data_IF_376832631645
#
_entry.id   IF_376832631645
#
_cell.length_a   1.000
_cell.length_b   1.000
_cell.length_c   1.000
_cell.angle_alpha   90.00
_cell.angle_beta   90.00
_cell.angle_gamma   90.00
#
_symmetry.space_group_name_H-M   'P 1'
#
loop_
_entity.id
_entity.type
_entity.pdbx_description
1 polymer ?
#
# COMPACT_ATOMS: atom_id res chain seq x y z
N UNK A 1 6.04 75.47 19.82
CA UNK A 1 6.56 73.93 19.69
C UNK A 1 8.13 74.17 20.02
N UNK A 2 8.93 74.97 19.36
CA UNK A 2 10.12 75.65 19.22
C UNK A 2 10.71 75.76 20.64
N UNK A 3 10.11 76.10 21.90
CA UNK A 3 10.46 76.31 22.83
C UNK A 3 10.73 75.52 23.88
N UNK A 4 10.35 73.97 23.61
CA UNK A 4 10.11 73.06 24.61
C UNK A 4 11.39 72.36 24.10
N UNK A 5 11.69 72.22 22.41
CA UNK A 5 12.90 71.80 21.94
C UNK A 5 14.05 72.84 22.04
N UNK A 6 15.01 72.93 22.57
CA UNK A 6 16.14 74.02 22.09
C UNK A 6 16.41 73.27 20.52
N UNK A 7 17.55 74.15 20.15
CA UNK A 7 18.15 73.97 19.18
C UNK A 7 18.72 72.71 18.47
N UNK A 8 18.12 71.87 17.64
CA UNK A 8 18.29 70.77 16.96
C UNK A 8 20.31 70.30 16.77
N UNK A 9 20.77 69.14 17.74
CA UNK A 9 21.85 69.31 17.78
C UNK A 9 22.33 68.57 16.26
N UNK A 10 23.32 69.51 15.75
CA UNK A 10 23.69 69.72 14.07
C UNK A 10 25.16 68.20 14.56
N UNK A 11 24.95 67.02 13.62
CA UNK A 11 26.29 66.12 13.60
C UNK A 11 27.24 66.39 14.01
N UNK A 12 27.68 66.07 15.28
CA UNK A 12 28.79 65.62 15.45
C UNK A 12 28.54 64.93 16.59
N UNK A 13 29.06 63.55 16.44
CA UNK A 13 29.16 62.59 18.21
C UNK A 13 29.00 63.20 19.03
N UNK A 14 26.97 62.67 19.41
CA UNK A 14 27.05 62.90 20.85
C UNK A 14 26.91 61.81 21.19
N UNK A 15 28.01 61.37 22.00
CA UNK A 15 28.06 60.29 22.98
C UNK A 15 27.60 61.42 23.95
N UNK A 16 26.01 60.20 24.49
CA UNK A 16 25.66 60.63 25.40
C UNK A 16 26.51 60.91 26.85
N UNK A 17 26.60 62.17 27.25
CA UNK A 17 27.37 62.61 28.17
C UNK A 17 26.95 62.57 29.09
N UNK A 18 27.46 60.69 29.78
CA UNK A 18 27.11 60.46 31.03
C UNK A 18 27.35 61.50 31.93
N UNK A 19 27.78 62.48 31.87
CA UNK A 19 28.22 63.86 32.93
C UNK A 19 26.85 64.32 32.75
N UNK A 20 26.31 64.83 31.44
CA UNK A 20 25.07 65.34 31.00
C UNK A 20 23.60 64.89 31.64
N UNK A 21 24.15 63.33 31.69
CA UNK A 21 22.54 62.69 31.73
C UNK A 21 22.73 62.36 33.07
N UNK A 22 24.09 62.21 33.99
CA UNK A 22 24.21 62.04 35.39
C UNK A 22 23.57 63.41 36.11
N UNK A 23 24.03 65.03 35.47
CA UNK A 23 23.79 66.17 35.33
C UNK A 23 22.04 66.39 35.57
N UNK A 24 21.20 66.04 34.30
CA UNK A 24 20.03 65.66 34.13
C UNK A 24 19.02 65.44 34.85
N UNK A 25 19.80 64.17 35.36
CA UNK A 25 19.02 62.90 36.70
C UNK A 25 19.40 63.75 38.17
N UNK A 26 20.71 64.23 38.15
CA UNK A 26 20.91 65.29 39.46
C UNK A 26 20.30 66.18 39.80
N UNK A 27 19.28 66.86 38.98
CA UNK A 27 18.75 68.20 38.89
C UNK A 27 17.11 67.52 38.57
N UNK A 28 16.83 66.56 37.92
CA UNK A 28 15.62 65.76 38.09
C UNK A 28 15.64 65.30 39.45
N UNK A 29 16.03 64.24 40.09
CA UNK A 29 16.02 63.86 41.14
C UNK A 29 15.31 64.69 42.71
N UNK A 30 16.40 65.84 42.63
CA UNK A 30 16.14 67.15 43.74
C UNK A 30 14.34 67.56 43.12
N UNK A 31 14.51 68.43 42.07
CA UNK A 31 12.85 68.44 41.50
C UNK A 31 12.11 67.98 41.90
N UNK A 32 12.35 66.45 41.45
CA UNK A 32 11.09 65.05 42.19
C UNK A 32 11.20 65.24 43.85
N UNK A 33 12.04 65.41 43.77
CA UNK A 33 12.11 65.16 45.99
C UNK A 33 11.73 66.25 46.35
N UNK A 34 11.93 67.72 45.69
CA UNK A 34 11.22 68.77 46.68
C UNK A 34 9.74 69.07 46.19
N UNK A 35 9.04 68.60 45.90
CA UNK A 35 7.33 68.27 45.55
C UNK A 35 6.91 68.12 47.19
N UNK A 36 6.50 69.43 47.94
CA UNK A 36 5.45 69.69 48.56
C UNK A 36 5.97 69.18 49.69
N UNK A 37 5.86 68.15 50.40
CA UNK A 37 6.11 67.31 51.53
C UNK A 37 6.96 67.23 52.63
N UNK A 38 7.09 67.35 53.39
CA UNK A 38 8.21 67.54 54.62
C UNK A 38 8.63 66.21 55.31
N UNK A 39 7.77 65.31 54.63
CA UNK A 39 8.25 64.05 54.88
C UNK A 39 8.75 63.40 54.65
N UNK A 40 9.37 63.58 53.51
CA UNK A 40 10.13 62.78 52.61
C UNK A 40 9.54 61.43 51.81
N UNK A 41 7.70 61.03 51.53
CA UNK A 41 7.56 60.10 51.29
C UNK A 41 7.75 60.20 49.53
N UNK A 42 7.27 61.56 48.78
CA UNK A 42 7.46 61.68 47.34
C UNK A 42 8.98 60.80 47.32
N UNK A 43 10.35 61.34 47.70
CA UNK A 43 11.42 60.81 48.00
C UNK A 43 11.16 59.16 47.66
N UNK A 44 10.56 58.55 48.97
CA UNK A 44 10.34 56.95 48.84
C UNK A 44 8.97 56.74 47.93
N UNK A 45 8.31 57.29 47.28
CA UNK A 45 7.92 57.22 45.68
C UNK A 45 8.67 56.75 44.96
N UNK A 46 9.52 57.42 44.40
CA UNK A 46 10.51 57.48 43.69
C UNK A 46 11.35 56.47 43.27
N UNK A 47 12.10 56.08 44.85
CA UNK A 47 12.65 55.28 45.27
C UNK A 47 12.04 53.56 44.58
N UNK A 48 10.69 53.71 45.11
CA UNK A 48 10.04 52.61 45.00
C UNK A 48 9.48 52.58 43.18
N UNK A 49 9.70 53.04 42.67
CA UNK A 49 9.62 53.51 41.17
C UNK A 49 10.95 53.01 40.44
N UNK A 50 11.57 53.19 41.04
CA UNK A 50 13.13 52.74 40.88
C UNK A 50 13.43 51.62 40.99
N UNK A 51 12.95 50.97 42.37
CA UNK A 51 12.74 49.38 42.68
C UNK A 51 12.29 48.78 41.72
N UNK A 52 11.31 48.80 40.97
CA UNK A 52 10.04 48.30 40.35
C UNK A 52 10.34 48.50 38.76
N UNK A 53 11.97 49.45 38.55
CA UNK A 53 11.98 49.98 36.82
C UNK A 53 11.95 48.67 36.43
N UNK A 54 12.93 47.34 36.48
CA UNK A 54 13.28 46.76 35.97
C UNK A 54 11.91 45.37 35.82
N UNK A 55 10.99 45.36 36.41
CA UNK A 55 9.17 45.02 36.53
C UNK A 55 9.16 45.96 35.64
N UNK A 56 8.89 46.96 35.59
CA UNK A 56 8.04 47.71 34.55
C UNK A 56 8.53 47.72 33.18
N UNK A 57 9.91 47.62 32.63
CA UNK A 57 10.58 47.47 31.41
C UNK A 57 10.05 45.94 31.40
N UNK A 58 9.67 45.12 31.90
CA UNK A 58 9.23 43.45 31.72
C UNK A 58 7.96 43.66 30.83
N UNK A 59 6.98 44.71 31.61
CA UNK A 59 6.04 44.58 31.20
C UNK A 59 5.42 45.10 30.15
N UNK A 60 6.65 46.39 29.39
CA UNK A 60 6.80 47.35 28.33
C UNK A 60 7.07 46.79 27.45
N UNK A 61 7.84 45.45 27.34
CA UNK A 61 8.31 44.35 25.99
C UNK A 61 7.40 44.22 25.38
N UNK A 62 7.24 44.41 24.36
CA UNK A 62 6.04 44.00 23.18
C UNK A 62 5.82 42.07 22.74
N UNK A 63 6.87 41.71 23.60
CA UNK A 63 6.90 40.39 23.61
C UNK A 63 6.71 40.07 25.29
N UNK A 64 5.84 40.96 25.90
CA UNK A 64 5.75 40.31 27.13
C UNK A 64 4.23 39.34 26.71
N UNK A 65 4.41 38.13 27.31
CA UNK A 65 3.49 37.19 27.43
C UNK A 65 3.36 37.18 29.02
N UNK A 66 1.49 37.81 29.10
CA UNK A 66 1.34 37.52 30.60
C UNK A 66 0.61 35.87 30.65
N UNK A 67 1.22 35.19 31.85
CA UNK A 67 1.41 33.82 32.02
C UNK A 67 0.14 33.32 32.36
N UNK A 68 -0.24 34.27 33.37
CA UNK A 68 -2.10 34.30 33.35
C UNK A 68 -3.06 34.31 32.06
N UNK A 69 -2.87 33.22 31.16
CA UNK A 69 -3.98 33.10 29.93
C UNK A 69 -4.70 32.58 31.10
N UNK A 70 -5.85 33.68 30.57
CA UNK A 70 -7.58 33.10 31.23
C UNK A 70 -8.29 31.81 31.13
N UNK A 71 -8.47 31.47 31.82
CA UNK A 71 -8.94 30.06 32.31
C UNK A 71 -9.94 29.93 31.43
N UNK A 72 -10.84 30.85 31.29
CA UNK A 72 -12.03 30.71 30.19
C UNK A 72 -11.26 30.39 28.72
N UNK A 73 -10.46 30.86 28.20
CA UNK A 73 -9.89 30.61 26.62
C UNK A 73 -9.32 29.54 26.76
N UNK A 74 -8.56 28.53 27.93
CA UNK A 74 -8.60 27.35 27.93
C UNK A 74 -9.13 26.03 27.51
N UNK A 75 -10.65 26.66 28.16
CA UNK A 75 -11.73 25.74 28.39
C UNK A 75 -12.39 25.57 26.74
N UNK A 76 -12.60 27.03 26.74
CA UNK A 76 -12.95 27.00 24.99
C UNK A 76 -11.87 26.24 23.98
N UNK A 77 -10.38 26.74 24.19
CA UNK A 77 -9.62 25.84 23.32
C UNK A 77 -9.99 24.20 23.24
N UNK A 78 -9.77 23.71 24.51
CA UNK A 78 -10.54 22.63 24.98
C UNK A 78 -11.34 21.89 24.18
N UNK A 79 -12.42 22.54 24.70
CA UNK A 79 -13.90 22.39 24.21
C UNK A 79 -13.92 22.15 22.18
N UNK A 80 -13.17 23.18 21.78
CA UNK A 80 -12.77 23.53 20.59
C UNK A 80 -12.25 22.09 19.90
N UNK A 81 -10.83 21.60 20.24
CA UNK A 81 -10.11 20.25 19.51
C UNK A 81 -10.66 19.38 19.95
N UNK A 82 -11.41 19.25 21.24
CA UNK A 82 -11.97 17.59 21.91
C UNK A 82 -12.32 16.70 20.80
N UNK A 83 -13.36 17.07 19.98
CA UNK A 83 -13.91 16.66 18.77
C UNK A 83 -12.65 16.04 17.80
N UNK A 84 -11.85 16.90 17.66
CA UNK A 84 -10.70 16.87 16.46
C UNK A 84 -10.18 15.69 17.19
N UNK A 85 -9.73 15.81 18.31
CA UNK A 85 -9.22 15.21 19.09
C UNK A 85 -9.22 13.36 19.47
N UNK A 86 -10.69 13.16 19.31
CA UNK A 86 -11.80 12.01 19.19
C UNK A 86 -11.79 11.15 18.03
N UNK A 87 -11.68 12.34 16.74
CA UNK A 87 -11.88 11.93 15.47
C UNK A 87 -9.96 11.24 15.53
N UNK A 88 -8.73 11.74 15.78
CA UNK A 88 -7.56 11.45 15.37
C UNK A 88 -7.34 9.97 16.99
N UNK A 89 -8.16 9.99 17.99
CA UNK A 89 -7.92 8.87 18.75
C UNK A 89 -8.37 7.67 17.89
N UNK A 90 -9.69 7.69 17.57
CA UNK A 90 -10.43 6.77 17.11
C UNK A 90 -9.24 6.20 15.83
N UNK A 91 -9.18 7.19 14.76
CA UNK A 91 -7.84 6.79 13.73
C UNK A 91 -6.61 6.26 14.41
N UNK A 92 -5.85 6.76 15.42
CA UNK A 92 -4.83 6.52 15.75
C UNK A 92 -5.38 4.61 16.30
N UNK A 93 -6.60 4.28 17.07
CA UNK A 93 -6.79 2.96 17.37
C UNK A 93 -6.93 1.79 16.20
N UNK A 94 -7.65 2.70 15.72
CA UNK A 94 -7.61 1.64 13.96
C UNK A 94 -6.28 1.22 13.19
N UNK A 95 -5.65 2.22 13.34
CA UNK A 95 -4.15 2.08 13.18
C UNK A 95 -3.13 1.00 13.96
N UNK A 96 -3.34 1.30 15.22
CA UNK A 96 -2.87 0.41 16.38
C UNK A 96 -3.02 -1.25 16.04
N UNK A 97 -4.80 -1.37 15.75
CA UNK A 97 -5.77 -2.56 15.11
C UNK A 97 -4.96 -3.12 13.97
N UNK A 98 -4.86 -2.23 13.11
CA UNK A 98 -3.90 -2.96 11.85
C UNK A 98 -2.39 -3.00 11.95
N UNK A 99 -1.37 -2.57 13.20
CA UNK A 99 -0.27 -3.16 13.73
C UNK A 99 -0.02 -4.71 13.33
N UNK A 100 -0.77 -5.65 13.64
CA UNK A 100 -0.57 -6.62 13.63
C UNK A 100 -0.45 -7.51 12.41
N UNK A 101 -1.27 -6.96 11.47
CA UNK A 101 -1.24 -7.23 9.51
C UNK A 101 -0.71 -6.07 8.96
N UNK A 102 0.61 -5.29 9.46
CA UNK A 102 1.29 -4.45 8.67
C UNK A 102 2.46 -5.25 9.34
N UNK A 103 2.57 -5.85 10.56
CA UNK A 103 3.63 -6.39 11.10
C UNK A 103 3.71 -7.84 9.94
N UNK A 104 4.78 -7.50 9.09
CA UNK A 104 5.60 -8.84 8.67
C UNK A 104 5.77 -10.00 8.62
N UNK A 105 5.93 -10.05 10.34
CA UNK A 105 5.87 -11.40 11.14
C UNK A 105 5.28 -12.66 10.02
N UNK A 106 4.47 -12.34 9.25
CA UNK A 106 2.99 -13.04 8.43
C UNK A 106 3.92 -13.32 6.89
N UNK A 107 4.80 -12.46 6.62
CA UNK A 107 5.39 -12.72 5.41
C UNK A 107 6.62 -13.27 5.69
N UNK A 108 7.30 -12.96 6.84
CA UNK A 108 8.90 -13.23 7.48
C UNK A 108 9.09 -14.70 7.40
N UNK A 109 7.62 -15.23 8.12
CA UNK A 109 7.70 -16.81 8.35
C UNK A 109 6.66 -17.51 7.24
N UNK A 110 6.71 -16.74 6.02
CA UNK A 110 6.37 -17.57 4.74
C UNK A 110 7.75 -18.64 4.54
N UNK A 111 7.02 -19.86 4.15
CA UNK A 111 8.18 -21.03 3.63
C UNK A 111 8.51 -20.52 2.39
N UNK A 112 9.75 -20.42 1.85
CA UNK A 112 10.13 -19.86 0.17
C UNK A 112 9.64 -20.89 -0.52
N UNK A 113 8.17 -21.05 -0.81
CA UNK A 113 7.99 -22.43 -2.24
C UNK A 113 7.99 -21.57 -3.41
N UNK A 114 8.71 -20.79 -3.05
CA UNK A 114 9.39 -20.14 -5.29
C UNK A 114 10.02 -21.35 -5.98
N UNK A 115 11.19 -22.49 -5.17
CA UNK A 115 11.72 -23.36 -5.67
C UNK A 115 10.90 -24.64 -5.95
N UNK A 116 9.97 -24.47 -4.62
CA UNK A 116 9.32 -25.73 -4.46
C UNK A 116 8.10 -25.42 -5.88
N UNK A 117 7.59 -24.53 -6.41
CA UNK A 117 6.83 -23.69 -7.20
C UNK A 117 7.40 -23.58 -8.69
N UNK A 118 8.32 -23.43 -8.64
CA UNK A 118 9.41 -23.37 -9.96
C UNK A 118 9.60 -25.44 -10.64
N UNK A 119 9.85 -25.65 -9.47
CA UNK A 119 10.14 -27.44 -9.56
C UNK A 119 8.51 -28.23 -10.36
N UNK A 120 7.32 -28.15 -9.19
CA UNK A 120 6.56 -28.49 -9.91
C UNK A 120 6.02 -28.00 -11.25
N UNK A 121 6.24 -26.70 -11.57
CA UNK A 121 5.71 -25.99 -12.84
C UNK A 121 6.52 -26.92 -13.69
N UNK A 122 7.65 -27.19 -13.40
CA UNK A 122 8.26 -27.56 -14.90
C UNK A 122 7.92 -29.48 -14.76
N UNK A 123 7.95 -30.06 -14.01
CA UNK A 123 7.73 -31.40 -14.33
C UNK A 123 6.00 -31.59 -14.57
N UNK A 124 5.29 -30.50 -14.20
CA UNK A 124 3.94 -30.27 -14.77
C UNK A 124 3.75 -30.17 -16.66
N UNK A 125 4.82 -29.36 -16.58
CA UNK A 125 4.99 -29.14 -18.16
C UNK A 125 5.74 -30.17 -19.01
N UNK A 126 6.79 -30.78 -18.18
CA UNK A 126 7.41 -32.25 -19.04
C UNK A 126 6.10 -33.07 -18.72
N UNK A 127 5.33 -33.35 -17.73
CA UNK A 127 4.45 -34.16 -17.55
C UNK A 127 3.50 -34.22 -18.39
N UNK A 128 3.11 -32.92 -18.86
CA UNK A 128 1.50 -32.62 -19.96
C UNK A 128 2.54 -32.81 -21.53
N UNK A 129 3.31 -32.43 -21.69
CA UNK A 129 4.03 -33.10 -22.99
C UNK A 129 4.35 -34.26 -23.34
N UNK A 130 4.49 -35.34 -22.16
CA UNK A 130 5.22 -36.98 -21.99
C UNK A 130 4.03 -37.50 -22.31
N UNK A 131 2.74 -36.60 -21.43
CA UNK A 131 0.92 -37.50 -22.10
C UNK A 131 0.75 -36.70 -23.31
N UNK A 132 0.75 -35.55 -24.21
CA UNK A 132 -0.02 -35.98 -25.06
C UNK A 132 1.02 -36.66 -26.31
N UNK A 133 2.14 -36.71 -26.26
CA UNK A 133 3.07 -37.98 -26.96
C UNK A 133 2.47 -39.32 -26.95
N UNK A 134 2.06 -39.65 -25.55
CA UNK A 134 1.31 -40.58 -25.13
C UNK A 134 0.04 -41.14 -26.24
N UNK A 135 -1.02 -40.35 -26.00
CA UNK A 135 -2.03 -40.10 -26.69
C UNK A 135 -2.08 -39.87 -28.01
N UNK A 136 -1.02 -39.47 -28.25
CA UNK A 136 -0.95 -39.32 -30.21
C UNK A 136 -0.48 -40.99 -30.74
N UNK A 137 0.36 -41.68 -29.88
CA UNK A 137 0.96 -42.98 -30.10
C UNK A 137 0.09 -43.83 -29.65
N UNK A 138 -0.73 -43.35 -28.85
CA UNK A 138 -2.27 -44.31 -28.73
C UNK A 138 -3.46 -44.36 -29.84
N UNK A 139 -3.52 -43.31 -30.49
CA UNK A 139 -4.32 -42.92 -31.15
C UNK A 139 -3.34 -43.66 -32.64
N UNK A 140 -2.55 -43.50 -32.94
CA UNK A 140 -1.95 -44.21 -33.95
C UNK A 140 -1.99 -45.88 -33.73
N UNK A 141 -2.10 -46.26 -32.99
CA UNK A 141 -2.26 -47.97 -32.20
C UNK A 141 -3.25 -48.07 -32.48
N UNK A 142 -4.37 -47.27 -32.57
CA UNK A 142 -5.97 -47.61 -32.49
C UNK A 142 -6.20 -47.45 -33.57
N UNK A 143 -5.52 -46.24 -34.59
CA UNK A 143 -6.10 -46.46 -36.26
C UNK A 143 -5.01 -47.98 -37.02
N UNK A 144 -4.03 -48.24 -36.62
CA UNK A 144 -3.69 -49.64 -37.52
C UNK A 144 -4.28 -50.58 -36.79
N UNK A 145 -4.72 -50.58 -35.28
CA UNK A 145 -5.41 -51.86 -35.35
C UNK A 145 -7.14 -52.03 -36.12
N UNK A 146 -7.59 -50.76 -36.08
CA UNK A 146 -8.62 -50.89 -36.87
C UNK A 146 -8.29 -51.35 -38.29
N UNK A 147 -7.40 -50.97 -38.92
CA UNK A 147 -6.90 -51.25 -40.03
C UNK A 147 -6.88 -52.51 -40.39
N UNK A 148 -6.14 -53.37 -39.56
CA UNK A 148 -5.95 -54.48 -39.47
C UNK A 148 -6.79 -55.21 -39.29
N UNK A 149 -8.11 -54.99 -37.96
CA UNK A 149 -8.89 -55.65 -38.46
C UNK A 149 -9.94 -55.36 -39.79
N UNK A 150 -10.05 -54.41 -40.22
CA UNK A 150 -10.85 -54.01 -41.52
C UNK A 150 -10.33 -55.03 -42.55
N UNK A 151 -8.88 -55.37 -42.68
CA UNK A 151 -8.22 -56.06 -43.90
C UNK A 151 -8.48 -57.57 -43.14
N UNK A 152 -8.79 -58.12 -42.08
CA UNK A 152 -9.10 -59.53 -41.86
C UNK A 152 -10.43 -59.70 -42.22
N UNK A 153 -10.91 -58.75 -41.80
CA UNK A 153 -12.57 -58.81 -41.91
C UNK A 153 -12.99 -58.82 -43.63
N UNK A 154 -12.07 -58.08 -44.64
CA UNK A 154 -12.21 -58.54 -46.09
C UNK A 154 -11.63 -59.80 -46.36
N UNK A 155 -10.84 -60.28 -45.78
CA UNK A 155 -9.94 -61.40 -46.22
C UNK A 155 -11.03 -62.88 -46.06
N UNK A 156 -11.45 -62.47 -44.78
CA UNK A 156 -12.34 -63.48 -44.18
C UNK A 156 -13.65 -63.78 -45.38
N UNK A 157 -14.19 -62.65 -45.98
CA UNK A 157 -15.22 -62.28 -46.78
C UNK A 157 -14.94 -63.09 -47.95
N UNK A 158 -13.80 -62.79 -48.46
CA UNK A 158 -13.13 -62.88 -49.55
C UNK A 158 -13.47 -64.16 -49.72
N UNK A 159 -12.58 -64.94 -48.32
CA UNK A 159 -12.53 -66.43 -48.09
C UNK A 159 -13.55 -66.99 -48.35
N UNK A 160 -15.38 -66.67 -47.36
CA UNK A 160 -16.52 -66.96 -47.95
C UNK A 160 -16.87 -67.20 -48.97
N UNK A 161 -16.82 -65.47 -49.96
CA UNK A 161 -17.20 -66.04 -51.32
C UNK A 161 -16.60 -66.97 -52.32
N UNK A 162 -15.31 -67.54 -52.15
CA UNK A 162 -14.78 -68.24 -52.57
C UNK A 162 -15.22 -69.57 -52.52
N UNK A 163 -15.27 -69.85 -51.44
CA UNK A 163 -16.38 -71.73 -50.40
C UNK A 163 -17.58 -71.36 -51.46
N UNK A 164 -18.50 -70.24 -51.41
CA UNK A 164 -19.56 -70.18 -52.01
C UNK A 164 -19.64 -70.59 -53.58
N UNK A 165 -18.89 -69.88 -54.00
CA UNK A 165 -18.37 -70.76 -55.62
C UNK A 165 -18.09 -71.52 -55.85
N UNK A 166 -17.32 -72.29 -54.40
CA UNK A 166 -16.40 -73.51 -54.63
C UNK A 166 -17.63 -74.57 -54.66
N UNK A 167 -18.79 -74.54 -53.53
CA UNK A 167 -20.03 -75.01 -53.28
C UNK A 167 -20.67 -75.14 -54.51
N UNK A 168 -21.34 -73.99 -55.13
CA UNK A 168 -22.11 -73.97 -56.15
C UNK A 168 -21.69 -74.61 -57.20
N UNK A 169 -20.21 -74.56 -57.38
CA UNK A 169 -19.77 -75.36 -58.63
C UNK A 169 -20.11 -76.81 -58.75
N UNK A 170 -19.75 -77.48 -57.28
CA UNK A 170 -19.63 -78.87 -56.78
C UNK A 170 -21.17 -79.03 -57.15
N UNK A 171 -22.16 -78.79 -56.67
CA UNK A 171 -23.45 -78.92 -56.73
C UNK A 171 -23.80 -78.93 -58.08
N UNK A 172 -23.11 -77.65 -58.66
CA UNK A 172 -23.49 -77.84 -60.28
C UNK A 172 -22.94 -78.87 -61.47
N UNK A 173 -21.71 -79.33 -60.99
CA UNK A 173 -21.42 -81.10 -61.25
C UNK A 173 -22.00 -81.94 -61.07
N UNK A 174 -22.62 -82.03 -59.43
CA UNK A 174 -23.24 -83.19 -58.99
C UNK A 174 -24.24 -83.20 -59.91
N UNK A 175 -24.87 -81.96 -60.39
CA UNK A 175 -26.27 -82.29 -61.06
C UNK A 175 -25.93 -82.83 -62.33
N UNK A 176 -24.76 -82.34 -63.48
CA UNK A 176 -24.97 -82.28 -64.60
C UNK A 176 -23.84 -84.53 -64.42
N UNK A 177 -23.79 -84.12 -63.51
CA UNK A 177 -22.83 -86.27 -63.64
C UNK A 177 -25.13 -86.81 -63.41
N UNK A 178 -25.58 -86.63 -62.71
CA UNK A 178 -26.86 -87.35 -62.24
C UNK A 178 -27.04 -87.74 -63.93
N UNK A 179 -27.64 -86.31 -64.66
CA UNK A 179 -28.19 -85.82 -65.36
C UNK A 179 -27.78 -86.44 -66.82
N UNK A 180 -26.57 -86.94 -66.88
CA UNK A 180 -25.45 -87.33 -67.98
C UNK A 180 -26.01 -89.54 -67.91
N UNK A 181 -25.98 -89.75 -66.47
CA UNK A 181 -25.79 -91.19 -65.72
C UNK A 181 -27.66 -91.50 -66.08
N UNK A 182 -28.50 -90.55 -66.39
CA UNK A 182 -29.71 -90.68 -66.32
C UNK A 182 -30.05 -90.81 -68.24
N UNK A 183 -29.33 -89.75 -68.80
CA UNK A 183 -29.09 -89.99 -70.35
C UNK A 183 -28.77 -91.46 -70.52
N UNK A 184 -28.00 -91.72 -70.45
CA UNK A 184 -27.33 -93.49 -70.68
C UNK A 184 -27.83 -94.55 -70.15
N UNK A 185 -28.65 -94.15 -69.16
CA UNK A 185 -29.58 -95.44 -68.67
C UNK A 185 -30.54 -95.78 -69.69
N UNK A 186 -30.83 -94.75 -70.42
CA UNK A 186 -32.63 -94.76 -71.61
C UNK A 186 -32.42 -95.40 -72.95
N UNK A 187 -31.04 -95.53 -73.44
CA UNK A 187 -30.68 -96.27 -74.70
C UNK A 187 -30.16 -97.88 -74.54
N UNK A 188 -30.83 -98.31 -72.80
CA UNK A 188 -30.61 -99.77 -72.67
C UNK A 188 -31.40 -101.00 -73.69
#
# INVERSE_FOLDING_TARGET
LNQLLGPLPTDESQSENLTEAILSAASFLPSASTGHLADGAARSAILESFKRKDELEAYLDPAFIEEKQDIKAKEMYINTIANDLAGTFETLQKIKTLEPTLGAEYFRNLPDVSDQLKTMTTTMAEQKQANELLEESLVIAMQRYGEIQAGIKDSLKGMTDRLDQLEERLAQKKKEDKDIEADQGVFG
#
